data_IF_780792445103
#
_entry.id   IF_780792445103
#
_cell.length_a   1.000
_cell.length_b   1.000
_cell.length_c   1.000
_cell.angle_alpha   90.00
_cell.angle_beta   90.00
_cell.angle_gamma   90.00
#
_symmetry.space_group_name_H-M   'P 1'
#
loop_
_entity.id
_entity.type
_entity.pdbx_description
1 polymer ?
#
# COMPACT_ATOMS: atom_id res chain seq x y z
N UNK A 1 -20.14 14.74 15.15
CA UNK A 1 -21.63 13.89 14.45
C UNK A 1 -21.02 12.69 14.06
N UNK A 2 -21.41 11.42 14.27
CA UNK A 2 -21.19 10.16 13.19
C UNK A 2 -20.93 9.93 11.81
N UNK A 3 -21.63 10.99 11.22
CA UNK A 3 -21.89 11.03 9.69
C UNK A 3 -20.42 11.64 9.18
N UNK A 4 -19.69 12.53 9.70
CA UNK A 4 -18.71 13.20 9.85
C UNK A 4 -17.51 12.11 9.48
N UNK A 5 -17.28 11.04 10.41
CA UNK A 5 -16.60 10.79 10.44
C UNK A 5 -16.00 9.59 9.44
N UNK A 6 -17.28 8.94 9.04
CA UNK A 6 -17.89 8.03 8.21
C UNK A 6 -17.24 8.92 6.93
N UNK A 7 -17.93 9.96 6.48
CA UNK A 7 -17.23 10.62 5.21
C UNK A 7 -16.30 11.13 4.48
N UNK A 8 -15.50 11.27 5.84
CA UNK A 8 -13.62 11.63 6.06
C UNK A 8 -13.11 10.09 5.75
N UNK A 9 -13.58 9.28 6.06
CA UNK A 9 -12.67 7.78 6.39
C UNK A 9 -13.29 7.58 4.41
N UNK A 10 -13.85 7.83 3.94
CA UNK A 10 -14.64 7.41 2.61
C UNK A 10 -13.72 8.42 1.12
N UNK A 11 -13.44 9.62 1.72
CA UNK A 11 -12.78 10.82 1.11
C UNK A 11 -11.42 9.82 1.16
N UNK A 12 -10.92 9.70 2.26
CA UNK A 12 -9.49 8.94 2.55
C UNK A 12 -9.25 7.67 1.73
N UNK A 13 -10.39 6.97 1.62
CA UNK A 13 -10.39 5.25 0.81
C UNK A 13 -10.09 6.02 -0.78
N UNK A 14 -10.91 6.99 -1.14
CA UNK A 14 -10.50 7.72 -2.31
C UNK A 14 -9.51 7.85 -3.06
N UNK A 15 -9.11 8.99 -1.84
CA UNK A 15 -7.61 9.44 -2.32
C UNK A 15 -6.58 8.03 -2.66
N UNK A 16 -6.84 7.28 -2.00
CA UNK A 16 -5.60 6.18 -1.73
C UNK A 16 -5.91 5.40 -3.26
N UNK A 17 -7.34 5.15 -3.21
CA UNK A 17 -7.78 4.38 -4.36
C UNK A 17 -7.06 4.94 -5.75
N UNK A 18 -7.44 6.83 -5.88
CA UNK A 18 -7.01 7.46 -6.63
C UNK A 18 -5.46 7.65 -7.60
N UNK A 19 -4.28 7.56 -6.34
CA UNK A 19 -3.36 6.90 -5.93
C UNK A 19 -2.61 6.08 -7.23
N UNK A 20 -3.29 5.29 -6.42
CA UNK A 20 -3.40 3.49 -6.63
C UNK A 20 -3.66 3.23 -8.52
N UNK A 21 -4.42 4.21 -8.84
CA UNK A 21 -4.52 4.13 -10.05
C UNK A 21 -3.74 5.08 -10.90
N UNK A 22 -3.38 6.09 -10.60
CA UNK A 22 -2.18 6.72 -10.99
C UNK A 22 -0.96 5.71 -10.95
N UNK A 23 -0.75 5.10 -10.01
CA UNK A 23 0.47 4.13 -10.03
C UNK A 23 0.72 2.90 -11.09
N UNK A 24 -0.97 2.75 -10.82
CA UNK A 24 -1.34 1.57 -11.94
C UNK A 24 -1.13 1.70 -13.44
N UNK A 25 -1.32 2.97 -13.73
CA UNK A 25 -1.45 3.54 -15.27
C UNK A 25 -0.05 3.26 -15.75
N UNK A 26 0.99 3.58 -14.96
CA UNK A 26 2.24 3.43 -15.29
C UNK A 26 2.99 1.78 -15.72
N UNK A 27 2.05 0.85 -14.97
CA UNK A 27 2.06 -0.88 -15.15
C UNK A 27 1.50 -0.82 -16.83
N UNK A 28 2.67 -1.65 -17.23
CA UNK A 28 2.27 -2.02 -18.61
C UNK A 28 2.15 -4.04 -17.86
N UNK A 29 0.98 -4.37 -18.51
CA UNK A 29 1.38 -6.20 -18.47
C UNK A 29 2.37 -6.31 -19.66
N UNK A 30 3.30 -7.01 -19.02
CA UNK A 30 4.37 -7.69 -19.83
C UNK A 30 4.13 -9.19 -20.38
N UNK A 31 3.68 -9.68 -21.28
CA UNK A 31 3.39 -11.13 -21.69
C UNK A 31 3.87 -11.84 -21.50
N UNK A 32 5.55 -11.26 -21.07
CA UNK A 32 6.82 -12.39 -21.24
C UNK A 32 7.45 -11.99 -19.91
N UNK A 33 6.83 -11.42 -18.81
CA UNK A 33 7.10 -11.36 -17.73
C UNK A 33 7.23 -12.27 -17.15
N UNK A 34 8.09 -13.07 -16.36
CA UNK A 34 8.39 -14.39 -15.62
C UNK A 34 7.46 -14.34 -14.38
N UNK A 35 6.54 -14.89 -14.30
CA UNK A 35 6.05 -15.10 -12.97
C UNK A 35 6.31 -15.88 -11.89
N UNK A 36 6.71 -15.13 -11.18
CA UNK A 36 7.56 -15.68 -10.05
C UNK A 36 6.54 -16.36 -9.24
N UNK A 37 6.40 -17.79 -8.90
CA UNK A 37 5.75 -18.51 -8.00
C UNK A 37 5.65 -18.28 -6.18
N UNK A 38 7.06 -17.09 -6.05
CA UNK A 38 7.56 -16.79 -4.86
C UNK A 38 7.79 -15.21 -4.82
N UNK A 39 6.89 -14.33 -4.44
CA UNK A 39 7.75 -13.15 -4.48
C UNK A 39 8.47 -13.18 -3.39
N UNK A 40 9.63 -12.97 -3.11
CA UNK A 40 10.98 -12.81 -2.12
C UNK A 40 10.48 -11.35 -1.48
N UNK A 41 9.47 -10.91 -0.52
CA UNK A 41 9.31 -9.57 0.25
C UNK A 41 10.60 -9.25 0.68
N UNK A 42 11.54 -10.31 0.92
CA UNK A 42 12.59 -9.59 1.88
C UNK A 42 13.62 -9.04 0.99
N UNK A 43 14.18 -9.23 -0.20
CA UNK A 43 14.24 -8.68 -1.46
C UNK A 43 13.69 -7.30 -1.51
N UNK A 44 12.46 -7.59 -1.57
CA UNK A 44 12.14 -5.44 -2.23
C UNK A 44 12.02 -4.59 -0.55
N UNK A 45 12.37 -5.37 0.49
CA UNK A 45 12.79 -4.77 1.75
C UNK A 45 14.02 -4.17 1.64
N UNK A 46 14.97 -4.70 1.39
CA UNK A 46 16.34 -4.53 1.31
C UNK A 46 16.68 -3.51 1.01
N UNK A 47 16.25 -2.79 -0.40
CA UNK A 47 17.21 -2.22 -1.38
C UNK A 47 15.75 -0.53 -0.87
N UNK A 48 14.94 -0.79 -0.10
CA UNK A 48 14.11 0.59 0.38
C UNK A 48 14.29 0.87 1.90
N UNK A 49 14.60 1.86 1.56
CA UNK A 49 14.64 2.52 3.54
C UNK A 49 13.18 2.24 3.25
N UNK A 50 12.46 1.58 3.86
CA UNK A 50 10.99 1.70 4.59
C UNK A 50 11.23 2.58 5.48
N UNK A 51 10.73 3.61 5.49
CA UNK A 51 10.31 4.48 6.57
C UNK A 51 9.38 3.68 7.11
N UNK A 52 9.83 2.83 8.35
CA UNK A 52 8.87 2.33 9.35
C UNK A 52 8.13 3.23 9.61
N UNK A 53 6.88 3.10 9.65
CA UNK A 53 5.26 3.03 10.30
C UNK A 53 5.65 2.74 11.30
N UNK A 54 6.55 3.66 12.34
CA UNK A 54 6.54 3.05 13.78
C UNK A 54 5.41 3.25 14.51
N UNK A 55 4.41 2.56 14.80
CA UNK A 55 3.19 2.17 15.33
C UNK A 55 4.08 2.11 17.14
N UNK A 56 3.67 3.29 17.74
CA UNK A 56 4.20 3.15 19.13
C UNK A 56 2.69 3.10 19.86
N UNK A 57 2.06 1.80 20.11
CA UNK A 57 1.88 1.21 20.92
C UNK A 57 1.62 -0.02 20.59
N UNK A 58 2.13 -0.66 22.07
CA UNK A 58 1.91 -0.21 23.16
C UNK A 58 1.39 -2.15 23.92
N UNK A 59 2.22 -3.00 24.33
CA UNK A 59 2.27 -4.05 25.44
C UNK A 59 1.16 -5.01 25.23
N UNK A 60 1.70 -6.19 24.49
CA UNK A 60 0.81 -7.18 24.49
C UNK A 60 1.00 -7.98 26.58
N UNK A 61 -0.43 -8.58 27.21
CA UNK A 61 -0.28 -8.92 28.22
C UNK A 61 -0.04 -10.63 28.03
#
# INVERSE_FOLDING_TARGET
MPGDEERQARLEKMAGLRRLRSYGSWLSLDPNAQFHDLIDCAALLEGGEVTGIQSKTGRLV
#
